data_IF_856769952627
#
_entry.id   IF_856769952627
#
_cell.length_a   1.000
_cell.length_b   1.000
_cell.length_c   1.000
_cell.angle_alpha   90.00
_cell.angle_beta   90.00
_cell.angle_gamma   90.00
#
_symmetry.space_group_name_H-M   'P 1'
#
loop_
_entity.id
_entity.type
_entity.pdbx_description
1 polymer ?
#
# COMPACT_ATOMS: atom_id res chain seq x y z
N UNK A 1 46.04 13.09 3.41
CA UNK A 1 46.06 11.72 4.05
C UNK A 1 44.03 10.98 3.69
N UNK A 2 43.37 11.89 3.99
CA UNK A 2 41.94 11.45 2.65
C UNK A 2 41.98 12.14 1.76
N UNK A 3 42.31 13.37 1.60
CA UNK A 3 41.93 14.19 0.30
C UNK A 3 42.97 14.86 0.01
N UNK A 4 44.05 14.53 0.78
CA UNK A 4 45.29 15.83 0.49
C UNK A 4 46.50 14.85 0.06
N UNK A 5 47.10 15.17 -1.20
CA UNK A 5 47.86 14.98 -1.89
C UNK A 5 49.61 14.67 -0.72
N UNK A 6 50.30 14.38 -1.70
CA UNK A 6 51.89 14.27 -1.33
C UNK A 6 52.83 15.43 -0.83
N UNK A 7 51.60 16.44 -1.40
CA UNK A 7 52.54 17.69 -1.89
C UNK A 7 51.28 18.65 -0.02
N UNK A 8 52.19 19.07 0.79
CA UNK A 8 51.23 19.25 1.51
C UNK A 8 50.65 21.11 1.42
N UNK A 9 49.61 20.96 2.29
CA UNK A 9 48.64 22.33 1.63
C UNK A 9 47.79 22.15 0.24
N UNK A 10 48.37 21.10 -0.49
CA UNK A 10 47.64 20.58 -1.90
C UNK A 10 46.42 19.64 -1.60
N UNK A 11 45.40 19.72 -2.05
CA UNK A 11 43.85 18.59 -1.63
C UNK A 11 43.52 18.34 -3.26
N UNK A 12 43.38 17.74 -3.32
CA UNK A 12 42.31 16.58 -4.45
C UNK A 12 41.38 16.04 -4.62
N UNK A 13 40.07 16.00 -5.40
CA UNK A 13 38.86 15.71 -5.45
C UNK A 13 37.94 15.38 -6.46
N UNK A 14 37.44 14.62 -6.81
CA UNK A 14 36.40 14.77 -8.02
C UNK A 14 36.99 13.75 -8.74
N UNK A 15 36.74 14.01 -10.01
CA UNK A 15 37.79 12.75 -11.39
C UNK A 15 39.08 12.81 -11.00
N UNK A 16 39.77 13.78 -10.22
CA UNK A 16 41.11 13.68 -9.78
C UNK A 16 41.33 12.69 -9.17
N UNK A 17 41.23 12.03 -8.48
CA UNK A 17 40.97 11.44 -7.31
C UNK A 17 39.78 10.15 -7.34
N UNK A 18 38.73 10.50 -7.87
CA UNK A 18 38.10 8.88 -7.73
C UNK A 18 37.72 7.80 -9.66
N UNK A 19 38.40 8.47 -10.54
CA UNK A 19 38.14 8.76 -11.53
C UNK A 19 36.67 9.02 -12.10
N UNK A 20 36.40 8.72 -13.27
CA UNK A 20 34.71 8.74 -13.53
C UNK A 20 33.68 8.64 -12.60
N UNK A 21 33.35 9.88 -11.86
CA UNK A 21 32.17 9.02 -10.94
C UNK A 21 30.97 10.23 -11.33
N UNK A 22 29.86 9.93 -10.19
CA UNK A 22 28.54 10.86 -10.89
C UNK A 22 29.05 12.06 -10.58
N UNK A 23 28.16 13.20 -11.74
CA UNK A 23 28.55 14.73 -10.36
C UNK A 23 28.02 14.97 -8.72
N UNK A 24 26.66 14.17 -8.74
CA UNK A 24 26.67 14.48 -6.95
C UNK A 24 27.87 13.53 -6.60
N UNK A 25 28.52 12.48 -6.97
CA UNK A 25 29.51 12.11 -6.14
C UNK A 25 30.47 13.00 -5.99
N UNK A 26 31.21 13.85 -7.28
CA UNK A 26 31.97 14.41 -6.80
C UNK A 26 31.52 16.12 -6.67
N UNK A 27 30.53 16.70 -6.31
CA UNK A 27 29.89 17.40 -5.35
C UNK A 27 30.13 17.13 -3.91
N UNK A 28 29.98 15.64 -3.28
CA UNK A 28 29.68 15.73 -1.99
C UNK A 28 31.21 15.40 -1.90
N UNK A 29 32.48 14.96 -2.53
CA UNK A 29 33.64 15.11 -2.28
C UNK A 29 34.33 16.22 -2.25
N UNK A 30 34.02 17.42 -3.19
CA UNK A 30 33.95 18.36 -2.85
C UNK A 30 33.64 19.58 -1.53
N UNK A 31 32.79 19.03 -0.84
CA UNK A 31 32.20 19.50 0.79
C UNK A 31 33.38 18.46 1.51
N UNK A 32 33.93 17.55 1.47
CA UNK A 32 34.75 16.89 1.93
C UNK A 32 35.80 17.46 2.04
N UNK A 33 36.47 17.79 0.37
CA UNK A 33 37.82 18.58 0.40
C UNK A 33 37.86 19.93 0.85
N UNK A 34 36.58 20.76 1.24
CA UNK A 34 36.26 21.82 1.64
C UNK A 34 36.76 21.57 3.33
N UNK A 35 35.81 20.62 3.95
CA UNK A 35 36.39 21.02 4.96
C UNK A 35 37.31 20.35 5.52
N UNK A 36 38.18 19.56 4.77
CA UNK A 36 39.87 18.86 4.89
C UNK A 36 40.23 20.12 4.90
N UNK A 37 40.34 21.40 4.18
CA UNK A 37 41.65 22.43 3.95
C UNK A 37 41.03 23.43 5.24
N UNK A 38 39.81 23.44 5.50
CA UNK A 38 39.36 24.17 6.52
C UNK A 38 40.16 24.27 7.73
N UNK A 39 39.97 22.77 8.34
CA UNK A 39 40.80 21.79 9.31
C UNK A 39 42.40 22.15 9.15
N UNK A 40 42.84 21.90 7.90
CA UNK A 40 43.94 22.00 7.79
C UNK A 40 44.46 23.52 8.33
N UNK A 41 43.86 24.24 7.51
CA UNK A 41 44.30 25.70 7.91
C UNK A 41 43.77 26.55 9.25
N UNK A 42 43.18 25.29 9.76
CA UNK A 42 43.13 25.99 11.36
C UNK A 42 44.39 25.39 12.07
N UNK A 43 45.35 24.41 11.75
CA UNK A 43 46.24 23.63 12.02
C UNK A 43 46.01 22.31 12.56
N UNK A 44 44.80 22.12 12.86
CA UNK A 44 44.25 20.54 12.90
C UNK A 44 44.86 18.93 13.09
N UNK A 45 44.90 17.89 13.77
CA UNK A 45 45.51 17.10 12.87
C UNK A 45 45.12 16.46 12.01
N UNK A 46 45.67 16.30 10.78
CA UNK A 46 45.15 15.74 9.03
C UNK A 46 45.05 13.92 9.46
N UNK A 47 45.83 13.35 10.44
CA UNK A 47 45.57 11.90 10.64
C UNK A 47 43.85 11.89 11.15
N UNK A 48 43.77 12.41 11.85
CA UNK A 48 42.09 12.39 12.85
C UNK A 48 40.99 12.89 11.61
N UNK A 49 41.43 14.00 11.07
CA UNK A 49 40.43 14.57 10.18
C UNK A 49 40.35 13.66 8.69
N UNK A 50 41.40 12.76 8.86
CA UNK A 50 40.83 11.94 7.87
C UNK A 50 40.38 10.48 8.03
N UNK A 51 40.31 9.92 9.30
CA UNK A 51 38.97 8.84 10.32
C UNK A 51 37.97 9.77 10.19
N UNK A 52 37.39 10.98 10.74
CA UNK A 52 36.05 11.46 10.39
C UNK A 52 35.58 11.29 9.20
N UNK A 53 36.55 11.91 7.67
CA UNK A 53 36.10 12.15 6.63
C UNK A 53 35.57 10.62 6.34
N UNK A 54 36.80 9.61 6.63
CA UNK A 54 36.08 8.41 5.97
C UNK A 54 34.95 7.40 6.53
N UNK A 55 35.01 7.62 8.10
CA UNK A 55 33.56 7.70 8.63
C UNK A 55 32.55 8.36 7.67
N UNK A 56 32.42 9.45 7.72
CA UNK A 56 31.44 10.37 6.84
C UNK A 56 31.03 9.86 5.92
N UNK A 57 32.01 9.58 4.62
CA UNK A 57 31.99 9.20 3.41
C UNK A 57 30.85 6.97 3.87
N UNK A 58 30.90 6.58 4.58
CA UNK A 58 30.72 5.53 4.75
C UNK A 58 29.24 5.32 4.30
N UNK A 59 28.90 4.93 3.28
CA UNK A 59 27.53 4.78 2.92
C UNK A 59 27.01 3.70 4.12
N UNK A 60 25.75 3.86 4.71
CA UNK A 60 24.74 3.69 6.02
C UNK A 60 24.57 1.80 5.08
N UNK A 61 24.61 0.93 5.20
CA UNK A 61 24.42 -0.03 5.18
C UNK A 61 22.69 -0.15 5.86
N UNK A 62 21.71 0.52 4.51
CA UNK A 62 20.17 0.25 4.69
C UNK A 62 19.80 -0.87 4.74
N UNK A 63 19.55 -1.12 6.15
CA UNK A 63 18.80 -2.57 6.58
C UNK A 63 17.56 -2.07 5.74
N UNK A 64 17.32 -3.01 4.91
CA UNK A 64 15.76 -3.57 4.42
C UNK A 64 14.70 -3.41 5.61
N UNK A 65 14.54 -2.38 5.41
CA UNK A 65 13.73 -2.09 6.63
C UNK A 65 12.59 -2.91 7.50
N UNK A 66 11.94 -4.32 6.35
CA UNK A 66 11.40 -5.14 6.79
C UNK A 66 11.35 -6.11 5.40
N UNK A 67 11.68 -7.44 5.54
CA UNK A 67 11.00 -8.47 5.19
C UNK A 67 9.98 -8.42 5.52
N UNK A 68 8.62 -8.53 4.71
CA UNK A 68 7.01 -9.21 5.56
C UNK A 68 6.74 -9.73 6.55
N UNK A 69 6.73 -8.93 7.71
CA UNK A 69 6.38 -9.39 9.10
C UNK A 69 4.83 -9.60 8.66
N UNK A 70 4.71 -11.02 9.27
CA UNK A 70 2.73 -11.34 9.52
C UNK A 70 2.28 -10.34 10.48
N UNK A 71 1.13 -9.97 10.61
CA UNK A 71 0.02 -8.75 11.21
C UNK A 71 0.14 -9.44 12.29
N UNK A 72 0.68 -9.12 13.20
CA UNK A 72 0.62 -9.37 14.74
C UNK A 72 -0.37 -8.52 15.62
N UNK A 73 -1.21 -8.69 16.53
CA UNK A 73 -2.07 -7.56 17.24
C UNK A 73 -1.28 -6.78 18.06
N UNK A 74 -2.15 -5.80 18.16
CA UNK A 74 -1.70 -4.79 19.23
C UNK A 74 -1.53 -4.84 20.33
N UNK A 75 -0.10 -5.17 21.12
CA UNK A 75 -0.18 -4.87 22.90
C UNK A 75 -1.26 -3.92 23.22
N UNK A 76 -1.99 -3.89 23.49
CA UNK A 76 -3.26 -2.97 24.30
C UNK A 76 -1.87 -2.20 25.49
N UNK A 77 -2.15 -1.14 25.82
CA UNK A 77 -1.42 -0.77 26.96
C UNK A 77 -2.48 -1.19 28.22
N UNK A 78 -1.79 -1.34 28.87
CA UNK A 78 -2.40 -2.01 30.14
C UNK A 78 -2.80 -0.79 31.04
N UNK A 79 -4.39 -0.88 31.28
CA UNK A 79 -5.12 0.53 31.70
C UNK A 79 -5.80 -0.10 32.61
N UNK A 80 -6.08 0.96 34.14
CA UNK A 80 -6.83 0.57 34.86
C UNK A 80 -8.37 0.33 34.37
N UNK A 81 -9.04 -1.20 35.43
CA UNK A 81 -10.03 -1.46 35.21
C UNK A 81 -11.46 0.15 35.44
N UNK A 82 -12.18 0.39 34.64
CA UNK A 82 -13.28 1.73 34.65
C UNK A 82 -13.79 1.93 36.20
N UNK A 83 -14.15 0.89 36.66
CA UNK A 83 -14.43 1.05 38.44
C UNK A 83 -13.59 1.63 39.46
N UNK A 84 -11.99 1.06 39.00
CA UNK A 84 -11.17 2.27 39.62
C UNK A 84 -10.70 3.29 39.02
N UNK A 85 -10.69 3.39 38.38
CA UNK A 85 -10.30 5.02 37.01
C UNK A 85 -11.00 5.87 38.01
N UNK A 86 -12.42 5.60 37.87
CA UNK A 86 -13.11 6.83 39.04
C UNK A 86 -13.10 6.69 40.43
N UNK A 87 -12.45 6.10 41.00
CA UNK A 87 -12.68 5.89 42.32
C UNK A 87 -11.10 6.37 43.20
N UNK A 88 -9.82 6.18 42.24
CA UNK A 88 -8.64 6.35 42.81
C UNK A 88 -7.89 7.25 41.48
N UNK A 89 -7.12 7.89 42.28
CA UNK A 89 -6.05 8.79 41.80
C UNK A 89 -4.87 8.10 41.09
N UNK A 90 -4.99 6.78 40.78
CA UNK A 90 -3.63 5.45 40.77
C UNK A 90 -3.05 5.96 39.00
N UNK A 91 -2.18 5.53 38.83
CA UNK A 91 -1.83 5.95 37.24
C UNK A 91 -2.50 5.02 36.67
N UNK A 92 -3.29 5.56 35.60
CA UNK A 92 -4.49 5.14 34.69
C UNK A 92 -3.09 3.98 33.54
N UNK A 93 -2.56 4.75 33.19
CA UNK A 93 -1.98 4.16 32.13
C UNK A 93 -0.91 3.21 32.76
N UNK A 94 -0.65 1.94 32.91
CA UNK A 94 0.27 1.29 33.76
C UNK A 94 1.38 1.06 32.98
N UNK A 95 1.41 1.69 31.82
CA UNK A 95 2.72 1.09 30.49
C UNK A 95 3.13 -0.05 30.16
N UNK A 96 4.07 -0.16 29.08
CA UNK A 96 4.45 -1.45 28.96
C UNK A 96 4.94 -2.39 29.94
N UNK A 97 5.47 -3.74 30.17
CA UNK A 97 6.09 -4.55 30.74
C UNK A 97 7.30 -4.54 29.37
N UNK A 98 8.69 -4.73 30.33
CA UNK A 98 9.92 -4.66 29.18
C UNK A 98 9.51 -6.16 27.95
N UNK A 99 8.89 -6.93 28.19
CA UNK A 99 8.70 -8.09 27.15
C UNK A 99 7.66 -7.33 25.96
N UNK A 100 6.60 -6.79 27.05
CA UNK A 100 5.33 -6.03 26.18
C UNK A 100 5.90 -5.34 25.08
N UNK A 101 6.74 -4.12 26.01
CA UNK A 101 7.82 -3.18 25.01
C UNK A 101 8.45 -3.59 24.13
N UNK A 102 9.31 -4.65 24.18
CA UNK A 102 10.42 -4.94 23.15
C UNK A 102 8.83 -5.58 21.70
N UNK A 103 8.13 -6.58 22.18
CA UNK A 103 7.19 -6.66 21.07
C UNK A 103 6.49 -5.83 20.37
N UNK A 104 6.15 -4.72 20.86
CA UNK A 104 5.78 -3.90 20.66
C UNK A 104 6.34 -3.18 19.94
N UNK A 105 7.88 -2.86 20.17
CA UNK A 105 9.00 -2.00 19.31
C UNK A 105 9.53 -2.56 18.36
N UNK A 106 9.11 -3.95 18.16
CA UNK A 106 9.70 -5.30 17.38
C UNK A 106 8.13 -5.29 15.98
N UNK A 107 7.40 -5.14 16.51
CA UNK A 107 6.16 -4.91 15.38
C UNK A 107 6.71 -3.56 14.36
N UNK A 108 6.55 -3.69 13.08
CA UNK A 108 6.34 -3.04 12.12
C UNK A 108 5.78 -1.58 11.87
N UNK A 109 6.36 -0.54 11.57
CA UNK A 109 5.54 1.03 11.44
C UNK A 109 4.13 0.56 10.51
N UNK A 110 4.40 -0.57 9.20
CA UNK A 110 3.63 -0.57 8.33
C UNK A 110 2.14 -0.54 8.83
N UNK A 111 1.56 -1.22 9.60
CA UNK A 111 0.73 -1.43 10.70
C UNK A 111 -0.31 0.22 10.03
N UNK A 112 0.51 1.14 10.35
CA UNK A 112 0.12 2.52 10.36
C UNK A 112 0.06 3.75 8.80
N UNK A 113 1.15 2.55 8.12
CA UNK A 113 1.67 3.25 6.64
C UNK A 113 1.89 1.79 5.83
N UNK A 114 0.95 1.37 5.00
CA UNK A 114 1.21 0.29 4.35
C UNK A 114 2.43 0.82 3.47
N UNK A 115 2.69 2.21 2.49
CA UNK A 115 3.84 2.57 2.07
C UNK A 115 4.97 2.38 3.21
N UNK A 116 5.55 2.23 4.00
CA UNK A 116 6.65 1.84 4.47
C UNK A 116 7.29 1.08 3.80
N UNK A 117 9.02 2.12 3.55
CA UNK A 117 9.84 1.62 2.79
C UNK A 117 9.91 1.98 1.21
N UNK A 118 8.53 2.08 0.61
CA UNK A 118 8.49 2.83 -0.63
C UNK A 118 8.30 4.08 -1.01
N UNK A 119 7.69 4.62 0.55
CA UNK A 119 7.71 6.02 0.50
C UNK A 119 8.46 7.19 0.37
N UNK A 120 8.17 8.04 -0.67
CA UNK A 120 9.20 8.83 -1.15
C UNK A 120 9.78 9.67 0.02
N UNK A 121 8.95 10.38 0.76
CA UNK A 121 8.92 11.38 1.84
C UNK A 121 9.59 10.54 2.46
N UNK A 122 9.81 9.42 3.53
CA UNK A 122 10.57 9.08 4.50
C UNK A 122 11.70 8.73 4.04
N UNK A 123 11.78 7.88 2.93
CA UNK A 123 13.42 8.10 1.81
C UNK A 123 14.28 9.91 2.04
N UNK A 124 13.32 10.15 1.57
CA UNK A 124 14.07 11.92 1.52
C UNK A 124 14.62 12.24 2.77
N UNK A 125 13.92 12.26 3.68
CA UNK A 125 13.70 12.41 5.01
C UNK A 125 14.83 11.90 5.69
N UNK A 126 15.01 11.06 5.56
CA UNK A 126 16.51 10.06 6.34
C UNK A 126 17.25 10.54 4.97
N UNK A 127 17.79 10.60 3.60
CA UNK A 127 18.70 11.11 2.74
C UNK A 127 18.94 12.37 3.32
N UNK A 128 18.43 13.43 4.20
CA UNK A 128 18.56 14.68 4.08
C UNK A 128 18.63 15.16 5.48
N UNK A 129 18.53 13.81 6.60
CA UNK A 129 18.68 13.67 7.92
C UNK A 129 17.67 15.01 9.02
N UNK A 130 16.66 14.67 8.00
CA UNK A 130 15.43 15.23 8.38
C UNK A 130 14.53 14.30 9.45
N UNK A 131 15.75 13.66 10.48
CA UNK A 131 15.02 12.79 12.10
C UNK A 131 14.09 13.68 13.08
N UNK A 132 14.34 15.39 13.16
CA UNK A 132 14.24 15.79 14.18
C UNK A 132 12.39 16.10 13.94
N UNK A 133 11.82 16.17 14.42
CA UNK A 133 10.47 17.36 13.80
C UNK A 133 10.19 17.73 15.05
N UNK A 134 10.40 19.64 14.55
CA UNK A 134 10.25 20.76 15.35
C UNK A 134 8.73 20.80 16.31
N UNK A 135 7.61 20.03 15.04
CA UNK A 135 6.13 20.19 15.17
C UNK A 135 5.74 19.07 15.86
N UNK A 136 6.29 18.16 16.87
CA UNK A 136 6.11 17.43 17.07
C UNK A 136 5.25 17.88 18.74
N UNK A 137 5.12 19.21 19.53
CA UNK A 137 4.57 19.45 20.19
C UNK A 137 3.47 20.55 19.51
N UNK A 138 3.17 20.03 18.54
CA UNK A 138 1.70 20.89 18.19
C UNK A 138 0.73 20.57 18.82
N UNK A 139 0.04 21.43 19.02
CA UNK A 139 -1.72 21.35 19.63
C UNK A 139 -2.64 20.52 18.92
N UNK A 140 -3.96 20.55 18.83
CA UNK A 140 -4.54 19.49 18.15
C UNK A 140 -4.96 20.29 16.59
N UNK A 141 -4.86 21.66 17.30
CA UNK A 141 -5.19 22.57 15.88
C UNK A 141 -4.18 22.81 14.85
N UNK A 142 -2.96 22.78 15.08
CA UNK A 142 -1.66 23.17 14.50
C UNK A 142 -1.47 21.68 13.13
N UNK A 143 -2.42 20.48 12.85
CA UNK A 143 -2.39 19.69 11.91
C UNK A 143 -4.30 19.51 11.50
N UNK A 144 -4.52 18.65 10.54
CA UNK A 144 -5.47 18.35 9.92
C UNK A 144 -5.93 16.91 10.34
N UNK A 145 -6.71 16.47 10.64
CA UNK A 145 -7.14 15.24 11.20
C UNK A 145 -8.21 14.91 10.19
N UNK A 146 -8.55 14.39 8.85
CA UNK A 146 -9.04 13.52 8.54
C UNK A 146 -9.90 12.48 8.97
N UNK A 147 -10.39 11.93 8.33
CA UNK A 147 -11.01 10.65 8.45
C UNK A 147 -10.59 9.56 7.21
N UNK A 148 -10.22 8.35 7.36
CA UNK A 148 -9.99 7.56 6.34
C UNK A 148 -11.27 7.63 5.47
N UNK A 149 -10.92 7.40 3.82
CA UNK A 149 -11.79 7.67 3.11
C UNK A 149 -12.30 6.07 2.57
N UNK A 150 -12.68 5.38 3.15
CA UNK A 150 -13.11 3.41 2.49
C UNK A 150 -14.14 3.66 1.43
N UNK A 151 -14.98 4.95 0.92
CA UNK A 151 -15.88 4.90 0.24
C UNK A 151 -16.07 4.05 -0.83
N UNK A 152 -14.44 4.17 -1.28
CA UNK A 152 -14.05 3.60 -3.08
C UNK A 152 -13.72 2.24 -2.59
N UNK A 153 -14.15 1.23 -3.49
CA UNK A 153 -14.18 -0.01 -3.81
C UNK A 153 -12.66 -0.86 -3.96
N UNK A 154 -11.89 -0.19 -4.74
CA UNK A 154 -10.17 -0.44 -4.67
C UNK A 154 -9.05 0.46 -4.18
N UNK A 155 -9.84 1.22 -3.78
CA UNK A 155 -8.74 2.85 -3.34
C UNK A 155 -8.99 2.99 -2.39
N UNK A 156 -7.73 3.27 -1.62
CA UNK A 156 -7.69 3.83 0.55
C UNK A 156 -7.38 5.14 0.06
N UNK A 157 -8.02 5.83 0.65
CA UNK A 157 -7.49 7.27 0.78
C UNK A 157 -7.74 8.05 2.35
N UNK A 158 -6.24 8.35 2.58
CA UNK A 158 -5.62 9.09 3.53
C UNK A 158 -5.25 10.46 3.49
N UNK A 159 -6.01 11.59 3.61
CA UNK A 159 -5.52 12.83 3.31
C UNK A 159 -3.91 13.33 4.46
N UNK A 160 -4.54 12.67 5.64
CA UNK A 160 -3.33 12.95 6.62
C UNK A 160 -1.88 12.86 6.06
N UNK A 161 -1.54 11.97 4.93
CA UNK A 161 -0.57 11.96 4.39
C UNK A 161 -0.16 12.39 3.14
N UNK A 162 -1.28 13.23 2.85
CA UNK A 162 -1.31 14.05 1.46
C UNK A 162 -0.27 15.27 1.51
N UNK A 163 0.68 15.38 1.16
CA UNK A 163 1.35 16.64 0.69
C UNK A 163 0.90 17.62 -0.32
N UNK A 164 -0.12 17.18 -1.14
CA UNK A 164 -1.13 18.15 -2.28
C UNK A 164 0.32 18.48 -3.39
N UNK A 165 1.22 17.52 -3.68
CA UNK A 165 1.98 17.24 -4.31
C UNK A 165 1.39 17.13 -6.48
N UNK A 166 -0.02 17.16 -6.49
CA UNK A 166 -0.97 17.21 -7.44
C UNK A 166 -0.66 15.80 -8.38
N UNK A 167 0.28 14.93 -8.02
CA UNK A 167 0.34 13.83 -8.61
C UNK A 167 -0.82 12.81 -9.16
N UNK A 168 -1.21 12.68 -8.78
CA UNK A 168 -2.41 11.76 -8.92
C UNK A 168 -3.61 12.78 -9.43
N UNK A 169 -3.85 13.69 -9.52
CA UNK A 169 -4.07 15.12 -10.18
C UNK A 169 -3.69 14.50 -11.89
N UNK A 170 -2.35 14.89 -12.02
CA UNK A 170 -2.09 15.16 -13.31
C UNK A 170 -1.86 13.64 -13.70
N UNK A 171 -1.75 12.51 -13.37
CA UNK A 171 -1.71 11.17 -13.85
C UNK A 171 -3.41 10.46 -14.24
N UNK A 172 -4.39 11.07 -13.92
CA UNK A 172 -5.88 11.01 -13.75
C UNK A 172 -6.40 11.46 -14.93
N UNK A 173 -5.49 12.87 -15.06
CA UNK A 173 -6.48 13.79 -16.19
C UNK A 173 -5.13 13.33 -17.79
N UNK A 174 -4.10 13.38 -17.12
CA UNK A 174 -3.41 13.69 -18.34
C UNK A 174 -2.85 12.16 -19.17
N UNK A 175 -2.59 10.67 -18.27
CA UNK A 175 -2.55 9.81 -18.69
C UNK A 175 -3.66 8.70 -19.24
N UNK A 176 -4.63 8.79 -18.09
CA UNK A 176 -6.04 7.91 -18.37
C UNK A 176 -6.77 8.51 -18.41
N UNK A 177 -6.86 9.88 -18.82
CA UNK A 177 -8.35 10.94 -19.05
C UNK A 177 -9.51 10.80 -18.25
N UNK A 178 -9.34 10.29 -17.25
CA UNK A 178 -10.83 9.86 -16.62
C UNK A 178 -11.10 11.54 -15.41
N UNK A 179 -10.08 12.26 -15.20
CA UNK A 179 -9.57 13.39 -14.53
C UNK A 179 -10.94 13.05 -13.17
N UNK A 180 -10.93 12.40 -12.68
CA UNK A 180 -11.70 12.54 -11.36
C UNK A 180 -10.96 13.32 -10.31
N UNK A 181 -9.66 13.68 -9.75
CA UNK A 181 -9.04 14.30 -8.70
C UNK A 181 -8.82 15.84 -9.18
N UNK A 182 -9.18 16.42 -8.26
CA UNK A 182 -9.05 18.39 -8.41
C UNK A 182 -8.10 18.35 -6.69
N UNK A 183 -7.52 19.90 -7.00
CA UNK A 183 -7.29 20.15 -6.03
C UNK A 183 -8.80 21.99 -5.22
N UNK A 184 -8.79 21.27 -4.53
CA UNK A 184 -10.10 21.80 -3.79
C UNK A 184 -9.67 22.98 -2.62
N UNK A 185 -10.19 23.94 -2.04
CA UNK A 185 -9.75 24.94 -1.16
C UNK A 185 -8.29 25.99 -1.66
N UNK A 186 -7.94 26.29 -0.27
CA UNK A 186 -6.68 27.43 -0.45
C UNK A 186 -5.69 27.40 1.05
N UNK A 187 -4.39 27.58 0.29
CA UNK A 187 -3.66 27.87 1.03
C UNK A 187 -3.33 26.78 2.18
N UNK A 188 -3.35 26.21 3.32
CA UNK A 188 -3.21 25.65 4.36
C UNK A 188 -4.66 24.39 4.32
N UNK A 189 -5.67 24.70 4.28
CA UNK A 189 -6.93 24.13 3.93
C UNK A 189 -6.89 23.46 2.46
N UNK A 190 -5.58 23.19 1.71
CA UNK A 190 -6.11 23.13 0.63
C UNK A 190 -6.00 21.26 0.37
N UNK A 191 -6.82 20.95 -0.41
CA UNK A 191 -7.13 19.12 -0.21
C UNK A 191 -7.23 18.64 -1.37
N UNK A 192 -6.68 17.19 -1.96
CA UNK A 192 -6.39 16.50 -3.31
C UNK A 192 -8.13 15.67 -3.16
N UNK A 193 -9.08 16.57 -4.20
CA UNK A 193 -10.47 15.66 -3.55
C UNK A 193 -11.32 15.77 -5.14
N UNK A 194 -12.46 14.61 -5.10
CA UNK A 194 -12.86 14.68 -6.22
C UNK A 194 -14.04 16.30 -6.31
N UNK A 195 -14.87 16.53 -7.72
CA UNK A 195 -15.80 17.56 -7.69
C UNK A 195 -16.60 17.00 -6.47
N UNK A 196 -17.00 18.75 -5.90
CA UNK A 196 -18.04 17.99 -4.53
C UNK A 196 -18.00 17.75 -3.43
N UNK A 197 -16.62 16.78 -3.34
CA UNK A 197 -15.95 15.67 -2.62
C UNK A 197 -16.72 14.50 -2.39
N UNK A 198 -17.31 13.97 -3.54
CA UNK A 198 -17.66 12.79 -3.53
C UNK A 198 -16.78 11.69 -3.61
N UNK A 199 -17.59 10.64 -2.91
CA UNK A 199 -16.81 9.20 -3.44
C UNK A 199 -16.24 9.13 -4.83
N UNK A 200 -15.29 8.41 -5.16
CA UNK A 200 -14.56 8.30 -6.54
C UNK A 200 -15.48 7.17 -6.93
N UNK A 201 -16.44 6.83 -5.98
CA UNK A 201 -17.39 5.36 -6.84
C UNK A 201 -18.71 6.24 -7.64
N UNK A 202 -18.87 7.79 -7.17
CA UNK A 202 -19.81 8.48 -7.98
C UNK A 202 -18.75 9.20 -9.16
N UNK A 203 -18.03 9.09 -9.36
CA UNK A 203 -17.15 10.12 -10.39
C UNK A 203 -16.67 8.73 -11.41
N UNK A 204 -16.25 9.01 -12.80
CA UNK A 204 -15.91 8.50 -14.15
C UNK A 204 -14.67 7.60 -13.55
N UNK A 205 -14.25 7.26 -12.32
CA UNK A 205 -13.19 6.06 -12.31
C UNK A 205 -13.36 5.06 -12.56
N UNK A 206 -12.14 4.69 -13.49
CA UNK A 206 -12.27 3.51 -14.01
C UNK A 206 -11.83 2.27 -13.17
N UNK A 207 -11.29 2.52 -11.89
CA UNK A 207 -10.41 2.09 -10.63
C UNK A 207 -9.35 1.16 -11.56
N UNK A 208 -8.57 2.51 -12.05
CA UNK A 208 -6.63 2.04 -12.60
C UNK A 208 -5.75 1.50 -11.71
N UNK A 209 -6.43 1.93 -10.84
CA UNK A 209 -4.87 2.59 -9.29
C UNK A 209 -3.61 3.18 -9.76
N UNK A 210 -3.79 3.80 -10.89
CA UNK A 210 -2.41 5.00 -11.71
C UNK A 210 -2.21 5.58 -10.60
N UNK A 211 -2.96 6.52 -9.43
CA UNK A 211 -3.25 7.18 -8.68
C UNK A 211 -2.60 6.69 -7.57
N UNK A 212 -2.89 5.96 -6.93
CA UNK A 212 -2.25 4.80 -5.92
C UNK A 212 -0.71 4.59 -6.23
N UNK A 213 -0.21 4.06 -7.30
CA UNK A 213 1.61 3.92 -7.21
C UNK A 213 2.55 4.76 -7.77
N UNK A 214 1.03 6.09 -8.46
CA UNK A 214 2.18 7.57 -8.03
C UNK A 214 2.13 8.26 -7.15
N UNK A 215 1.07 7.68 -5.61
CA UNK A 215 1.47 8.73 -4.47
C UNK A 215 2.83 8.46 -3.96
N UNK A 216 3.92 9.31 -3.78
CA UNK A 216 4.86 9.15 -3.18
C UNK A 216 4.64 8.77 -1.49
N UNK A 217 3.81 9.65 -1.14
CA UNK A 217 3.41 9.20 0.85
C UNK A 217 2.41 8.34 1.23
N UNK A 218 1.85 7.38 0.20
CA UNK A 218 1.04 6.63 0.71
C UNK A 218 -0.66 7.12 0.80
N UNK A 219 -0.67 8.43 0.73
CA UNK A 219 -2.28 8.70 0.64
C UNK A 219 -3.02 8.50 -0.30
N UNK A 220 -2.82 7.66 -1.07
CA UNK A 220 -3.41 7.12 -2.04
C UNK A 220 -2.95 5.31 -2.21
N UNK A 221 -3.84 4.43 -1.80
CA UNK A 221 -2.85 3.21 -1.76
C UNK A 221 -4.63 2.34 -2.32
N UNK A 222 -4.00 1.00 -2.95
CA UNK A 222 -5.07 0.12 -3.12
C UNK A 222 -5.61 -0.66 -2.08
N UNK A 223 -6.90 -0.86 -2.13
CA UNK A 223 -7.21 -1.41 -0.61
C UNK A 223 -6.93 -2.74 -0.99
N UNK A 224 -6.23 -3.51 0.01
CA UNK A 224 -6.29 -4.44 0.52
C UNK A 224 -7.58 -5.60 0.14
N UNK A 225 -8.05 -6.35 -0.17
CA UNK A 225 -9.17 -6.98 -0.46
C UNK A 225 -9.01 -8.28 -0.43
N UNK A 226 -9.97 -8.93 1.08
CA UNK A 226 -9.60 -10.54 1.55
C UNK A 226 -10.94 -10.80 0.51
N UNK A 227 -10.72 -10.74 -0.67
CA UNK A 227 -11.50 -12.03 -1.52
C UNK A 227 -11.86 -13.10 -1.53
N UNK A 228 -13.10 -13.09 -0.38
CA UNK A 228 -13.93 -14.45 0.19
C UNK A 228 -14.77 -14.91 -1.00
N UNK A 229 -15.23 -14.01 -1.75
CA UNK A 229 -16.34 -14.28 -2.59
C UNK A 229 -16.49 -13.57 -3.81
N UNK A 230 -16.83 -14.04 -5.32
CA UNK A 230 -16.40 -13.01 -6.57
C UNK A 230 -17.74 -13.41 -7.42
N UNK A 231 -18.59 -12.36 -7.49
CA UNK A 231 -19.83 -13.01 -8.71
C UNK A 231 -19.59 -12.13 -9.58
N UNK A 232 -19.48 -13.04 -10.72
CA UNK A 232 -19.66 -12.48 -12.13
C UNK A 232 -20.86 -12.16 -12.63
N UNK A 233 -21.49 -11.15 -12.98
CA UNK A 233 -22.50 -10.58 -13.77
C UNK A 233 -22.45 -11.11 -15.20
N UNK A 234 -23.26 -11.96 -15.58
CA UNK A 234 -23.07 -12.64 -16.71
C UNK A 234 -24.03 -12.05 -17.85
N UNK A 235 -24.89 -11.36 -17.22
CA UNK A 235 -25.80 -10.38 -17.98
C UNK A 235 -25.31 -9.13 -18.66
N UNK A 236 -24.21 -8.35 -17.70
CA UNK A 236 -23.15 -7.38 -18.81
C UNK A 236 -22.57 -7.91 -19.01
N UNK A 237 -22.18 -9.51 -18.82
CA UNK A 237 -21.03 -10.08 -20.25
C UNK A 237 -21.60 -10.11 -21.17
N UNK A 238 -20.65 -9.69 -22.35
CA UNK A 238 -20.54 -9.32 -23.96
C UNK A 238 -19.69 -10.32 -24.24
N UNK A 239 -19.75 -11.78 -23.62
CA UNK A 239 -18.32 -12.19 -24.72
C UNK A 239 -17.56 -11.88 -24.73
N UNK A 240 -16.28 -11.10 -24.36
CA UNK A 240 -15.42 -10.90 -25.03
C UNK A 240 -13.73 -11.86 -24.70
N UNK A 241 -14.14 -12.17 -24.26
CA UNK A 241 -13.19 -13.31 -23.28
C UNK A 241 -11.67 -12.69 -22.35
N UNK A 242 -11.62 -11.66 -22.81
CA UNK A 242 -10.06 -10.94 -21.76
C UNK A 242 -10.31 -11.37 -20.40
N UNK A 243 -11.10 -11.80 -20.02
CA UNK A 243 -10.86 -11.99 -18.16
C UNK A 243 -10.58 -13.89 -18.59
N UNK A 244 -10.48 -14.36 -19.27
CA UNK A 244 -10.27 -15.87 -19.52
C UNK A 244 -8.66 -15.63 -19.48
N UNK A 245 -8.15 -15.00 -20.73
CA UNK A 245 -7.05 -14.61 -21.03
C UNK A 245 -6.25 -14.38 -20.11
N UNK A 246 -6.62 -13.14 -19.23
CA UNK A 246 -5.93 -12.63 -18.63
C UNK A 246 -5.36 -12.92 -16.93
N UNK A 247 -6.37 -14.10 -16.89
CA UNK A 247 -6.69 -14.77 -15.29
C UNK A 247 -5.55 -16.01 -15.51
N UNK A 248 -4.45 -15.52 -14.61
CA UNK A 248 -3.20 -16.36 -14.33
C UNK A 248 -3.13 -17.64 -13.65
N UNK A 249 -4.57 -17.78 -13.09
CA UNK A 249 -4.85 -19.50 -12.37
C UNK A 249 -5.50 -20.41 -13.31
N UNK A 250 -6.17 -19.88 -14.77
CA UNK A 250 -7.23 -20.01 -15.35
C UNK A 250 -8.92 -20.72 -14.63
N UNK A 251 -8.80 -19.68 -13.93
CA UNK A 251 -10.00 -19.78 -13.21
C UNK A 251 -11.49 -19.59 -13.87
N UNK A 252 -11.20 -19.26 -14.75
CA UNK A 252 -12.64 -18.89 -16.03
C UNK A 252 -12.24 -19.53 -16.92
N UNK A 253 -13.05 -20.35 -17.57
CA UNK A 253 -12.98 -20.67 -18.95
C UNK A 253 -14.00 -20.68 -19.94
N UNK A 254 -13.48 -20.62 -21.29
CA UNK A 254 -15.02 -20.49 -22.37
C UNK A 254 -15.73 -22.13 -21.99
N UNK A 255 -16.93 -22.07 -22.50
CA UNK A 255 -17.59 -23.52 -22.40
C UNK A 255 -18.74 -23.27 -23.60
N UNK A 256 -18.77 -24.31 -24.24
CA UNK A 256 -19.74 -24.21 -25.22
C UNK A 256 -21.07 -23.79 -25.13
N UNK A 257 -21.46 -23.42 -23.89
CA UNK A 257 -22.84 -22.53 -23.55
C UNK A 257 -22.82 -21.41 -23.99
N UNK A 258 -22.84 -21.04 -25.41
CA UNK A 258 -22.70 -19.31 -25.98
C UNK A 258 -24.18 -18.99 -25.47
N UNK A 259 -25.48 -19.52 -24.76
CA UNK A 259 -26.99 -18.80 -25.12
C UNK A 259 -26.54 -18.38 -23.36
N UNK A 260 -26.19 -19.04 -22.21
CA UNK A 260 -26.63 -19.32 -21.01
C UNK A 260 -27.91 -18.88 -20.84
N UNK A 261 -28.79 -18.66 -21.56
CA UNK A 261 -30.27 -18.18 -21.49
C UNK A 261 -30.99 -19.45 -21.40
N UNK A 262 -30.85 -19.76 -19.45
CA UNK A 262 -32.16 -20.04 -18.65
C UNK A 262 -33.16 -19.59 -19.04
N UNK A 263 -34.47 -20.36 -19.96
CA UNK A 263 -35.30 -19.90 -20.53
C UNK A 263 -36.69 -19.87 -19.46
N UNK A 264 -36.42 -19.56 -18.30
CA UNK A 264 -37.25 -19.30 -16.95
C UNK A 264 -36.39 -18.38 -16.33
N UNK A 265 -36.98 -17.78 -15.36
CA UNK A 265 -36.51 -16.43 -14.48
C UNK A 265 -36.17 -16.66 -13.58
N UNK A 266 -35.84 -17.63 -13.07
CA UNK A 266 -35.18 -18.39 -11.42
C UNK A 266 -33.71 -19.46 -11.90
N UNK A 267 -33.08 -19.20 -12.80
CA UNK A 267 -31.98 -19.61 -12.90
C UNK A 267 -30.87 -18.56 -12.14
N UNK A 268 -29.96 -19.88 -11.18
CA UNK A 268 -29.08 -19.07 -10.55
C UNK A 268 -27.82 -18.95 -11.47
N UNK A 269 -27.31 -17.99 -11.29
CA UNK A 269 -26.08 -17.50 -12.36
C UNK A 269 -24.83 -16.84 -11.52
N UNK A 270 -25.34 -17.08 -10.32
CA UNK A 270 -23.93 -16.35 -9.19
C UNK A 270 -23.10 -18.01 -8.95
N UNK A 271 -21.72 -18.12 -9.22
CA UNK A 271 -21.23 -19.49 -8.86
C UNK A 271 -20.19 -19.14 -7.57
N UNK A 272 -20.55 -20.32 -6.88
CA UNK A 272 -19.34 -19.94 -5.58
C UNK A 272 -18.59 -20.61 -5.79
N UNK A 273 -16.65 -20.39 -4.77
CA UNK A 273 -15.81 -20.17 -5.13
C UNK A 273 -15.48 -21.66 -5.69
N UNK A 274 -16.42 -22.55 -5.26
CA UNK A 274 -16.16 -24.58 -5.11
C UNK A 274 -16.57 -24.89 -6.81
N UNK A 275 -17.58 -24.10 -6.83
CA UNK A 275 -18.15 -24.45 -8.20
C UNK A 275 -17.75 -23.89 -9.26
N UNK A 276 -17.03 -23.11 -9.05
CA UNK A 276 -15.35 -22.41 -10.05
C UNK A 276 -14.42 -23.06 -10.36
N UNK A 277 -13.79 -24.07 -9.09
CA UNK A 277 -13.22 -25.08 -9.76
C UNK A 277 -13.31 -26.24 -10.37
N UNK A 278 -14.75 -26.26 -10.65
CA UNK A 278 -15.26 -27.15 -11.51
C UNK A 278 -15.97 -26.52 -12.87
N UNK A 279 -16.02 -25.06 -13.20
CA UNK A 279 -16.18 -24.60 -14.16
C UNK A 279 -16.05 -25.13 -15.48
N UNK A 280 -15.20 -26.11 -16.16
CA UNK A 280 -15.40 -26.52 -17.27
C UNK A 280 -16.63 -27.91 -17.26
N UNK A 281 -17.19 -28.38 -15.96
CA UNK A 281 -17.95 -29.20 -16.20
C UNK A 281 -19.51 -28.85 -16.37
N UNK A 282 -19.37 -27.70 -15.48
CA UNK A 282 -20.64 -26.89 -14.73
C UNK A 282 -21.82 -27.00 -15.31
N UNK A 283 -23.14 -27.59 -15.10
CA UNK A 283 -24.15 -27.64 -15.49
C UNK A 283 -25.58 -26.30 -14.74
N UNK A 284 -25.83 -25.54 -15.32
CA UNK A 284 -26.78 -24.46 -14.25
C UNK A 284 -28.11 -24.99 -13.79
N UNK A 285 -27.57 -24.78 -12.35
CA UNK A 285 -28.93 -25.24 -11.17
C UNK A 285 -30.34 -24.46 -11.56
N UNK A 286 -30.89 -25.17 -11.62
CA UNK A 286 -32.48 -24.00 -11.61
C UNK A 286 -33.42 -24.02 -10.06
N UNK A 287 -33.61 -23.14 -9.41
CA UNK A 287 -34.12 -22.55 -8.20
C UNK A 287 -35.88 -22.57 -8.75
N UNK A 288 -36.81 -23.69 -8.68
CA UNK A 288 -38.29 -23.76 -8.74
C UNK A 288 -39.03 -22.84 -7.77
N UNK A 289 -39.63 -22.01 -7.94
CA UNK A 289 -40.67 -21.99 -6.24
C UNK A 289 -41.63 -23.21 -6.61
N UNK A 290 -41.92 -24.14 -5.76
CA UNK A 290 -42.93 -25.08 -5.23
C UNK A 290 -43.52 -24.45 -4.78
N UNK A 291 -45.21 -24.69 -5.28
CA UNK A 291 -46.56 -24.19 -4.74
C UNK A 291 -46.88 -24.45 -3.68
N UNK A 292 -46.53 -23.17 -2.38
CA UNK A 292 -47.19 -23.35 -1.17
C UNK A 292 -46.58 -24.08 -0.05
N UNK A 293 -45.63 -24.96 -0.12
CA UNK A 293 -45.01 -25.89 0.83
C UNK A 293 -43.66 -25.43 1.26
N UNK A 294 -43.15 -24.24 1.59
CA UNK A 294 -42.33 -23.31 2.21
C UNK A 294 -40.93 -24.46 2.42
N UNK A 295 -40.66 -25.71 1.30
CA UNK A 295 -39.59 -26.09 1.09
C UNK A 295 -38.50 -25.58 -0.40
N UNK A 296 -38.14 -24.19 -0.78
CA UNK A 296 -37.18 -24.27 -1.91
C UNK A 296 -35.99 -25.54 -1.65
N UNK A 297 -36.54 -26.68 -2.61
CA UNK A 297 -35.66 -27.32 -3.52
C UNK A 297 -34.62 -27.33 -5.18
N UNK A 298 -33.31 -26.76 -4.66
CA UNK A 298 -32.72 -26.81 -5.88
C UNK A 298 -32.45 -28.79 -5.93
N UNK A 299 -33.02 -28.51 -7.75
CA UNK A 299 -33.12 -29.66 -8.58
C UNK A 299 -31.72 -30.12 -9.06
N UNK A 300 -31.02 -30.95 -9.16
CA UNK A 300 -29.64 -31.34 -9.74
C UNK A 300 -30.00 -31.81 -11.29
N UNK A 301 -28.92 -30.96 -12.06
CA UNK A 301 -29.21 -30.90 -13.83
C UNK A 301 -29.34 -32.94 -14.41
N UNK A 302 -30.63 -32.99 -15.04
CA UNK A 302 -31.14 -34.41 -15.08
C UNK A 302 -30.00 -35.35 -15.10
N UNK A 303 -29.95 -35.93 -14.28
CA UNK A 303 -29.41 -37.65 -14.20
C UNK A 303 -29.93 -38.66 -14.45
N UNK A 304 -30.08 -38.79 -15.99
CA UNK A 304 -30.70 -40.21 -16.60
C UNK A 304 -30.33 -41.39 -15.54
N UNK A 305 -30.75 -42.00 -15.21
CA UNK A 305 -30.18 -43.13 -14.18
C UNK A 305 -29.64 -44.18 -14.92
N UNK A 306 -28.34 -44.69 -14.84
CA UNK A 306 -27.74 -45.69 -15.93
C UNK A 306 -28.41 -47.06 -15.32
N UNK A 307 -29.16 -47.85 -16.58
CA UNK A 307 -29.40 -49.24 -16.58
C UNK A 307 -29.09 -49.79 -15.42
N UNK A 308 -29.59 -50.69 -14.76
CA UNK A 308 -28.39 -51.63 -14.18
C UNK A 308 -28.17 -52.63 -15.30
N UNK A 309 -26.44 -52.97 -14.72
CA UNK A 309 -26.11 -53.81 -15.32
C UNK A 309 -26.55 -55.81 -14.52
N UNK A 310 -27.04 -56.41 -15.42
CA UNK A 310 -27.31 -57.48 -14.48
C UNK A 310 -26.05 -58.56 -14.68
N UNK A 311 -25.65 -59.35 -13.71
CA UNK A 311 -24.80 -59.68 -12.83
C UNK A 311 -25.43 -61.28 -13.44
N UNK A 312 -24.67 -61.91 -14.71
CA UNK A 312 -24.48 -63.38 -14.24
C UNK A 312 -23.34 -64.46 -14.22
N UNK A 313 -23.69 -64.86 -13.45
CA UNK A 313 -22.37 -65.79 -12.88
C UNK A 313 -21.01 -65.59 -13.10
#
# INVERSE_FOLDING_TARGET
AALMTDRPGVFSGGDCQMGTVTVIQAVAQGKLAAKAIDRYLAGDDMSLVASEIQEEERVPELIDIVPYKPEEPQVRMPFLPFEQRVRSFELIEGGYDKAGAEKEAARCLQCVCPDVGRCHLQRLSLEHGLTDNRFHRAEPVDYHDYEYDFSHDFILRDLNKCINCTQCVRICRDVIGANCYGLMGGGYDSIVTTPWNVSLSYTDCVSCGACAETCPTGALMMRERDLETYELDIVRCIYCGDCVEVCPHGALGETPNFELSTYTRFGRTVLAKEELAVARTWKPSEDIPTNGDGKGGVRPPEVRPPAPPRWSA
#
